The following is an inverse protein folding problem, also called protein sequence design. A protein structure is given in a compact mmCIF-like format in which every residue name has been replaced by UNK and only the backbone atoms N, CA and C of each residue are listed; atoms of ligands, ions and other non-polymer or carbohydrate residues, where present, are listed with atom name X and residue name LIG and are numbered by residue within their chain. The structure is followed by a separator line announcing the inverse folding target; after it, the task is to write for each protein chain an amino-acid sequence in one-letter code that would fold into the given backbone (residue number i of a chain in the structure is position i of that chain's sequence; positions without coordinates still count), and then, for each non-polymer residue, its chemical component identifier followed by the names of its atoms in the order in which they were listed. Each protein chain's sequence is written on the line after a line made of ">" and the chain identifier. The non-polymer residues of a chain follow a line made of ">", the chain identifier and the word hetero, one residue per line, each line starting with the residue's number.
data_IF_780138348476
#
_entry.id   IF_780138348476
#
_cell.length_a   1.000
_cell.length_b   1.000
_cell.length_c   1.000
_cell.angle_alpha   90.00
_cell.angle_beta   90.00
_cell.angle_gamma   90.00
#
_symmetry.space_group_name_H-M   'P 1'
#
loop_
_entity.id
_entity.type
_entity.pdbx_description
1 polymer ?
#
# COMPACT_ATOMS: atom_id res chain seq x y z
N UNK A 1 -10.84 15.93 4.89
CA UNK A 1 -10.60 15.91 6.93
C UNK A 1 -9.68 14.48 6.14
N UNK A 2 -8.31 14.29 6.80
CA UNK A 2 -7.71 13.57 6.82
C UNK A 2 -8.40 11.64 7.58
N UNK A 3 -7.99 10.94 7.18
CA UNK A 3 -8.67 9.58 8.24
C UNK A 3 -6.94 9.29 9.36
N UNK A 4 -6.74 9.50 9.77
CA UNK A 4 -5.43 8.57 10.75
C UNK A 4 -5.19 8.12 10.87
N UNK A 5 -4.57 6.91 10.54
CA UNK A 5 -3.76 6.17 10.62
C UNK A 5 -2.21 5.69 11.09
N UNK A 6 -1.75 4.76 11.71
CA UNK A 6 -0.58 4.09 12.18
C UNK A 6 0.14 3.02 11.02
N UNK A 7 1.49 3.04 11.24
CA UNK A 7 2.03 2.46 10.83
C UNK A 7 3.37 1.51 11.58
N UNK A 8 2.69 0.25 11.90
CA UNK A 8 3.27 -0.75 12.94
C UNK A 8 4.16 -1.87 12.55
N UNK A 9 5.48 -2.21 12.97
CA UNK A 9 5.73 -3.33 13.61
C UNK A 9 5.38 -4.63 13.96
N UNK A 10 5.02 -5.85 13.78
CA UNK A 10 4.31 -6.82 14.88
C UNK A 10 5.53 -6.67 16.17
N UNK A 11 5.47 -6.75 17.21
CA UNK A 11 6.05 -7.25 18.28
C UNK A 11 5.85 -9.15 18.37
N UNK A 12 7.78 -9.20 19.48
CA UNK A 12 7.66 -10.96 19.65
C UNK A 12 6.43 -11.53 20.32
N UNK A 13 5.47 -10.44 21.23
CA UNK A 13 4.33 -11.09 22.13
C UNK A 13 3.07 -11.05 21.57
N UNK A 14 2.94 -11.14 20.12
CA UNK A 14 1.66 -10.79 19.56
C UNK A 14 1.06 -9.54 19.57
N UNK A 15 1.72 -8.44 20.16
CA UNK A 15 1.19 -7.07 19.61
C UNK A 15 1.84 -6.30 18.46
N UNK A 16 1.97 -5.21 18.65
CA UNK A 16 2.69 -3.97 17.53
C UNK A 16 2.65 -3.13 17.50
N UNK A 17 4.30 -2.41 17.46
CA UNK A 17 4.58 -1.23 17.96
C UNK A 17 4.95 -0.19 16.58
N UNK A 18 4.36 1.10 17.03
CA UNK A 18 4.03 1.92 15.36
C UNK A 18 4.09 3.64 15.70
N UNK A 19 4.19 3.78 14.58
CA UNK A 19 4.04 5.36 14.82
C UNK A 19 2.63 5.93 14.19
N UNK A 20 2.34 7.19 14.13
CA UNK A 20 1.16 7.72 13.94
C UNK A 20 1.24 8.22 12.65
N UNK A 21 0.57 8.77 11.61
CA UNK A 21 0.07 8.77 10.37
C UNK A 21 -0.78 9.61 9.86
N UNK A 22 -0.70 10.80 9.70
CA UNK A 22 -2.38 12.27 9.54
C UNK A 22 -3.06 12.28 9.00
N UNK A 23 -2.14 11.83 7.67
CA UNK A 23 -2.58 12.40 6.09
C UNK A 23 -2.75 10.96 5.08
N UNK A 24 -3.84 11.16 4.33
CA UNK A 24 -3.95 10.26 2.58
C UNK A 24 -3.81 8.95 3.25
N UNK A 25 -3.97 8.33 4.37
CA UNK A 25 -3.62 7.35 4.82
C UNK A 25 -4.68 5.89 4.57
N UNK A 26 -5.48 6.12 3.61
CA UNK A 26 -6.52 5.32 3.77
C UNK A 26 -6.02 3.86 2.63
N UNK A 27 -6.68 2.95 3.03
CA UNK A 27 -5.95 1.57 1.91
C UNK A 27 -5.83 1.59 0.72
N UNK A 28 -6.55 2.23 -0.39
CA UNK A 28 -6.36 2.50 -1.80
C UNK A 28 -5.16 3.35 -1.82
N UNK A 29 -4.67 4.24 -1.16
CA UNK A 29 -3.59 5.02 -0.90
C UNK A 29 -2.20 4.24 -0.41
N UNK A 30 -2.25 4.03 0.99
CA UNK A 30 -1.81 3.55 1.29
C UNK A 30 -0.95 2.03 0.89
N UNK A 31 -1.80 1.03 0.96
CA UNK A 31 -1.50 0.04 0.35
C UNK A 31 -1.05 -0.23 -0.73
N UNK A 32 -1.04 0.16 -2.36
CA UNK A 32 -0.17 -0.14 -2.89
C UNK A 32 0.96 0.71 -2.75
N UNK A 33 1.13 2.20 -2.12
CA UNK A 33 2.75 2.72 -2.21
C UNK A 33 3.52 1.77 -1.27
N UNK A 34 3.15 0.64 0.03
CA UNK A 34 3.92 0.10 0.64
C UNK A 34 4.30 -1.28 -0.25
N UNK A 35 3.78 -2.12 -0.75
CA UNK A 35 3.65 -3.03 -1.79
C UNK A 35 4.95 -2.23 -2.50
N UNK A 36 4.92 -1.13 -3.36
CA UNK A 36 5.22 -0.53 -4.52
C UNK A 36 7.16 -0.53 -3.49
N UNK A 37 7.10 0.51 -2.70
CA UNK A 37 8.33 0.82 -1.61
C UNK A 37 9.06 -0.62 -1.17
N UNK A 38 8.11 -2.06 -0.75
CA UNK A 38 9.38 -2.62 -0.09
C UNK A 38 9.46 -3.70 -1.62
N UNK A 39 8.85 -3.93 -2.52
CA UNK A 39 9.38 -4.24 -3.73
C UNK A 39 10.39 -3.21 -4.89
N UNK A 40 10.59 -2.36 -4.93
CA UNK A 40 11.85 -1.77 -5.27
C UNK A 40 12.26 -0.89 -4.84
N UNK A 41 11.72 0.21 -3.68
CA UNK A 41 12.93 1.09 -3.21
C UNK A 41 13.74 0.40 -2.25
N UNK A 42 13.21 -0.65 -1.97
CA UNK A 42 14.06 -1.33 -0.13
C UNK A 42 14.32 -3.08 -1.04
N UNK A 43 13.75 -3.03 -1.99
CA UNK A 43 14.73 -4.52 -2.81
C UNK A 43 13.88 -5.33 -1.74
N UNK A 44 12.98 -5.45 -1.13
CA UNK A 44 12.69 -6.62 -0.32
C UNK A 44 13.17 -6.84 1.02
N UNK A 45 13.69 -5.42 1.13
CA UNK A 45 14.08 -5.99 2.86
C UNK A 45 12.98 -5.30 3.56
N UNK A 46 12.19 -6.45 4.20
CA UNK A 46 11.46 -5.57 5.41
C UNK A 46 11.77 -5.12 6.54
N UNK A 47 12.91 -5.03 6.59
CA UNK A 47 13.35 -4.76 8.03
C UNK A 47 14.21 -3.05 7.53
N UNK A 48 14.31 -3.05 6.68
CA UNK A 48 15.11 -1.83 5.72
C UNK A 48 13.66 -0.93 5.82
N UNK A 49 12.74 -1.47 5.34
CA UNK A 49 11.15 -0.38 5.12
C UNK A 49 10.44 -0.35 6.43
N UNK A 50 10.60 -1.72 7.11
CA UNK A 50 9.88 -0.83 8.81
C UNK A 50 10.84 -0.18 9.23
N UNK A 51 12.09 -0.24 9.20
CA UNK A 51 12.87 1.02 10.17
C UNK A 51 13.05 2.48 9.50
N UNK A 52 12.75 2.53 8.00
CA UNK A 52 12.53 3.75 7.57
C UNK A 52 10.78 3.94 8.22
N UNK A 53 10.17 3.36 8.15
CA UNK A 53 8.60 3.84 8.31
C UNK A 53 8.10 4.14 9.68
N UNK A 54 8.92 3.25 10.62
CA UNK A 54 8.89 2.97 12.05
C UNK A 54 10.16 3.36 13.05
N UNK A 55 11.11 2.71 12.29
CA UNK A 55 12.08 3.28 13.83
C UNK A 55 12.63 4.34 13.80
N UNK A 56 13.15 4.71 12.48
CA UNK A 56 14.30 6.25 12.21
C UNK A 56 13.41 7.35 12.23
N UNK A 57 11.80 7.47 12.35
CA UNK A 57 11.06 8.19 12.35
C UNK A 57 11.07 9.30 13.97
N UNK A 58 11.36 10.71 13.92
CA UNK A 58 11.02 11.18 15.17
C UNK A 58 9.77 11.23 16.04
N UNK A 59 9.11 11.56 15.69
CA UNK A 59 7.71 11.58 15.97
C UNK A 59 6.18 10.78 15.44
N UNK A 60 5.95 10.99 13.79
CA UNK A 60 4.94 10.95 13.48
C UNK A 60 4.96 11.33 11.90
N UNK A 61 4.40 10.85 11.27
CA UNK A 61 4.04 11.15 9.55
C UNK A 61 3.31 11.96 10.19
N UNK A 62 3.46 13.12 9.02
CA UNK A 62 2.16 14.31 8.69
C UNK A 62 1.69 13.79 7.08
N UNK A 63 2.47 13.11 6.22
CA UNK A 63 2.49 12.64 5.47
C UNK A 63 3.23 11.94 4.66
N UNK A 64 3.00 10.39 4.23
CA UNK A 64 4.15 9.70 2.99
C UNK A 64 3.77 9.45 1.44
N UNK A 65 5.08 10.39 1.24
CA UNK A 65 5.35 10.93 -0.47
C UNK A 65 5.70 9.48 -1.53
N UNK A 66 5.89 9.80 -2.43
CA UNK A 66 6.21 9.18 -3.58
C UNK A 66 7.79 8.82 -3.59
N UNK A 67 8.50 9.22 -2.75
CA UNK A 67 10.02 9.02 -2.45
C UNK A 67 9.56 7.62 -2.48
N UNK A 68 9.00 7.34 -1.41
CA UNK A 68 8.67 5.41 -1.59
C UNK A 68 8.74 4.55 -2.77
N UNK A 69 8.30 5.50 -3.44
CA UNK A 69 8.76 5.18 -5.08
C UNK A 69 9.77 4.95 -5.79
N UNK A 70 10.97 5.38 -5.11
CA UNK A 70 12.04 5.36 -5.80
C UNK A 70 12.83 4.13 -6.14
N UNK A 71 12.83 4.03 -7.23
CA UNK A 71 13.62 2.67 -7.97
C UNK A 71 12.01 1.91 -8.94
N UNK A 72 10.87 2.76 -8.48
CA UNK A 72 9.71 2.01 -8.97
C UNK A 72 9.79 2.52 -11.01
N UNK A 73 9.27 1.36 -11.57
CA UNK A 73 8.78 1.27 -12.88
C UNK A 73 8.37 2.35 -13.51
N UNK A 74 8.26 3.24 -14.51
CA UNK A 74 7.63 4.89 -14.70
C UNK A 74 6.40 4.20 -15.22
N UNK A 75 5.93 3.36 -15.51
CA UNK A 75 4.34 3.51 -15.74
C UNK A 75 3.39 2.51 -14.54
N UNK A 76 4.19 2.29 -13.33
CA UNK A 76 3.93 2.26 -12.06
C UNK A 76 3.73 3.29 -11.54
N UNK A 77 4.94 4.25 -11.43
CA UNK A 77 4.64 5.54 -10.94
C UNK A 77 3.38 6.27 -11.28
N UNK A 78 3.47 6.74 -12.95
CA UNK A 78 2.34 7.31 -13.36
C UNK A 78 0.99 6.41 -12.96
N UNK A 79 0.70 5.23 -12.75
CA UNK A 79 -0.78 5.06 -12.17
C UNK A 79 -0.94 5.20 -10.70
N UNK A 80 0.18 4.87 -9.67
CA UNK A 80 -0.07 5.13 -8.56
C UNK A 80 -0.18 6.71 -8.57
N UNK A 81 0.50 7.93 -9.05
CA UNK A 81 0.47 9.27 -8.26
C UNK A 81 0.12 10.13 -9.75
N UNK A 82 -0.51 9.62 -10.44
CA UNK A 82 -0.62 10.42 -12.10
C UNK A 82 0.61 11.11 -12.17
N UNK A 83 1.57 10.68 -11.84
CA UNK A 83 3.13 11.31 -12.41
C UNK A 83 3.37 12.40 -11.57
N UNK A 84 2.40 12.90 -10.40
CA UNK A 84 2.92 13.74 -9.20
C UNK A 84 4.23 13.28 -8.68
N UNK A 85 4.84 13.90 -7.76
CA UNK A 85 6.06 13.85 -6.61
C UNK A 85 6.40 14.54 -5.89
N UNK A 86 5.81 13.86 -4.54
CA UNK A 86 6.12 14.94 -3.45
C UNK A 86 6.75 14.63 -2.35
N UNK A 87 7.97 14.40 -1.48
CA UNK A 87 8.35 14.00 -0.41
C UNK A 87 7.08 13.27 0.87
N UNK A 88 7.98 12.37 1.23
CA UNK A 88 7.62 12.02 2.56
C UNK A 88 7.80 12.99 3.42
N UNK A 89 6.97 13.51 4.70
CA UNK A 89 6.85 14.44 5.71
C UNK A 89 6.42 13.81 6.94
N UNK A 90 7.50 14.52 7.96
CA UNK A 90 7.56 14.21 9.68
C UNK A 90 6.79 15.11 9.93
N UNK A 91 5.86 14.75 10.90
CA UNK A 91 5.38 16.17 11.81
C UNK A 91 6.78 16.73 12.70
N UNK A 92 6.54 18.29 12.41
CA UNK A 92 7.64 19.59 13.21
C UNK A 92 6.71 20.06 13.96
N UNK A 93 7.44 20.59 15.21
CA UNK A 93 6.97 21.77 16.12
C UNK A 93 5.90 21.08 16.80
N UNK A 94 6.05 19.68 17.17
CA UNK A 94 4.84 19.25 18.36
C UNK A 94 5.39 19.39 19.65
N UNK A 95 4.37 20.01 20.05
CA UNK A 95 4.25 20.55 21.48
C UNK A 95 3.49 20.01 22.51
N UNK A 96 3.72 19.54 23.77
CA UNK A 96 2.52 19.27 24.28
C UNK A 96 1.69 20.84 24.89
N UNK A 97 0.35 20.56 25.59
CA UNK A 97 -0.51 21.94 25.70
C UNK A 97 0.19 22.55 26.67
N UNK A 98 1.59 22.61 27.54
CA UNK A 98 1.79 23.47 28.12
C UNK A 98 3.33 24.07 27.89
N UNK A 99 3.49 23.71 26.07
CA UNK A 99 4.59 24.10 25.53
C UNK A 99 5.91 23.51 25.38
N UNK A 100 5.82 22.22 26.52
CA UNK A 100 7.62 21.72 26.78
C UNK A 100 7.49 20.97 24.96
N UNK A 101 8.63 20.56 24.39
CA UNK A 101 8.64 19.81 23.42
C UNK A 101 7.60 18.20 23.65
N UNK A 102 6.81 17.85 22.63
CA UNK A 102 6.31 16.74 22.66
C UNK A 102 7.58 14.99 22.32
N UNK A 103 7.35 14.02 23.28
CA UNK A 103 7.98 12.94 23.08
C UNK A 103 7.52 12.25 22.08
N UNK A 104 7.98 11.24 21.34
CA UNK A 104 7.64 10.40 20.17
C UNK A 104 6.49 9.65 20.79
N UNK A 105 5.34 9.33 20.58
CA UNK A 105 4.04 8.96 20.79
C UNK A 105 4.27 7.53 19.98
N UNK A 106 4.27 6.53 21.02
CA UNK A 106 4.60 5.06 20.28
C UNK A 106 3.30 4.24 20.54
N UNK A 107 2.68 4.14 19.10
CA UNK A 107 1.49 3.28 18.48
C UNK A 107 1.56 2.20 19.10
N UNK A 108 0.41 1.30 20.11
CA UNK A 108 0.36 0.24 20.51
C UNK A 108 -0.88 -0.11 19.98
N UNK A 109 -1.51 -1.79 20.41
CA UNK A 109 -2.18 -2.18 20.44
C UNK A 109 -3.47 -1.71 21.36
N UNK A 110 -2.78 -1.29 22.53
CA UNK A 110 -3.47 -0.72 23.10
C UNK A 110 -3.92 0.69 23.29
N UNK A 111 -3.04 1.83 22.67
CA UNK A 111 -2.97 2.94 22.62
C UNK A 111 -3.67 3.50 20.66
N UNK A 112 -3.65 2.24 20.30
CA UNK A 112 -4.53 3.04 18.70
C UNK A 112 -6.03 3.69 18.26
N UNK A 113 -6.10 3.85 19.66
CA UNK A 113 -7.42 4.46 19.83
C UNK A 113 -7.62 5.98 18.59
N UNK A 114 -9.03 6.88 17.79
CA UNK A 114 -8.54 7.31 17.55
C UNK A 114 -8.20 7.41 15.72
N UNK A 115 -7.42 6.49 15.76
CA UNK A 115 -6.96 6.41 14.33
C UNK A 115 -8.08 5.20 13.57
N UNK A 116 -8.32 5.38 12.44
CA UNK A 116 -9.26 4.63 11.67
C UNK A 116 -8.96 3.65 10.61
N UNK A 117 -7.70 3.32 10.40
CA UNK A 117 -6.53 2.52 9.40
C UNK A 117 -5.24 2.10 10.70
N UNK A 118 -4.69 0.77 10.95
CA UNK A 118 -3.24 0.26 11.05
C UNK A 118 -2.92 -0.45 10.27
N UNK A 119 -1.81 -0.45 9.70
CA UNK A 119 -0.69 -0.85 8.63
C UNK A 119 0.05 -1.82 9.72
N UNK A 120 -0.27 -3.23 9.72
CA UNK A 120 1.21 -3.79 10.45
C UNK A 120 1.96 -4.96 9.36
N UNK A 121 3.48 -3.82 9.78
CA UNK A 121 4.62 -4.96 8.07
C UNK A 121 5.00 -6.18 8.96
N UNK A 122 3.66 -6.87 8.56
CA UNK A 122 4.29 -8.70 8.93
C UNK A 122 5.25 -9.33 7.70
N UNK A 123 6.09 -9.82 8.49
CA UNK A 123 6.83 -11.16 7.28
C UNK A 123 6.06 -11.71 6.04
N UNK A 124 4.75 -12.01 6.73
CA UNK A 124 3.37 -12.75 5.16
C UNK A 124 3.27 -11.69 4.46
N UNK A 125 3.11 -9.88 4.92
CA UNK A 125 2.26 -9.07 4.33
C UNK A 125 2.16 -8.11 5.04
N UNK A 126 1.27 -7.17 4.73
CA UNK A 126 0.78 -6.26 5.15
C UNK A 126 -0.73 -6.33 5.92
N UNK A 127 -0.53 -6.29 6.69
CA UNK A 127 -2.45 -6.19 7.90
C UNK A 127 -2.69 -5.30 7.74
N UNK A 128 -4.11 -4.88 7.34
CA UNK A 128 -4.74 -3.86 7.50
C UNK A 128 -6.22 -3.74 8.23
N UNK A 129 -5.65 -3.34 9.06
CA UNK A 129 -6.92 -2.91 10.65
C UNK A 129 -7.64 -2.17 10.00
N UNK A 130 -8.62 -2.26 9.89
CA UNK A 130 -9.95 -1.08 9.91
C UNK A 130 -10.67 -0.91 11.91
N UNK A 131 -9.62 -0.28 12.52
CA UNK A 131 -9.81 0.08 13.83
C UNK A 131 -11.73 0.46 14.33
N UNK A 132 -12.34 0.86 12.97
CA UNK A 132 -14.14 0.53 13.78
C UNK A 132 -14.80 -0.41 13.92
N UNK A 133 -14.01 -1.18 12.96
CA UNK A 133 -14.56 -2.70 13.03
C UNK A 133 -13.98 -3.97 14.17
N UNK A 134 -12.73 -4.20 14.06
CA UNK A 134 -11.98 -5.32 15.04
C UNK A 134 -10.16 -3.88 15.21
N UNK A 135 -9.75 -5.82 16.13
CA UNK A 135 -8.41 -5.24 16.75
C UNK A 135 -6.93 -5.75 15.18
N UNK A 136 -7.87 -6.59 14.56
CA UNK A 136 -6.83 -7.30 13.66
C UNK A 136 -7.56 -7.19 11.91
N UNK A 137 -6.98 -7.19 11.09
CA UNK A 137 -7.10 -7.37 9.85
C UNK A 137 -6.71 -7.95 8.85
N UNK A 138 -7.57 -8.30 7.68
CA UNK A 138 -6.78 -9.29 7.14
C UNK A 138 -5.53 -8.92 6.53
N UNK A 139 -4.00 -9.79 6.18
CA UNK A 139 -3.42 -9.95 5.80
C UNK A 139 -3.40 -9.57 3.96
N UNK A 140 -2.16 -8.99 3.32
CA UNK A 140 -2.16 -8.15 1.89
C UNK A 140 -0.85 -9.06 1.91
N UNK A 141 -0.27 -10.40 1.01
CA UNK A 141 0.91 -10.35 0.84
C UNK A 141 1.71 -9.99 -0.35
N UNK A 142 2.88 -9.67 0.51
CA UNK A 142 3.97 -8.92 -0.51
C UNK A 142 3.92 -8.80 -2.04
N UNK A 143 3.56 -9.92 -2.35
CA UNK A 143 3.49 -10.33 -4.49
C UNK A 143 2.31 -9.82 -4.87
N UNK A 144 1.47 -9.36 -4.15
CA UNK A 144 0.50 -8.32 -4.70
C UNK A 144 1.00 -7.40 -5.55
N UNK A 145 0.16 -7.00 -6.80
CA UNK A 145 0.40 -6.29 -7.38
C UNK A 145 -0.11 -5.42 -6.83
N UNK A 146 1.03 -4.00 -6.99
CA UNK A 146 0.59 -2.48 -6.33
C UNK A 146 -0.42 -2.08 -6.68
N UNK A 147 -0.96 -2.07 -8.70
CA UNK A 147 -2.03 -1.73 -9.35
C UNK A 147 -3.16 -2.22 -8.88
N UNK A 148 -3.44 -3.01 -7.95
CA UNK A 148 -4.32 -4.25 -7.32
C UNK A 148 -5.32 -2.29 -7.08
N UNK A 149 -6.59 -2.65 -7.14
CA UNK A 149 -7.39 -1.91 -6.56
C UNK A 149 -8.34 -2.37 -5.20
N UNK A 150 -8.14 -1.55 -4.20
CA UNK A 150 -8.25 -1.77 -2.36
C UNK A 150 -9.27 -0.54 -2.33
N UNK A 151 -11.07 -1.51 -1.67
CA UNK A 151 -11.63 -0.86 -0.81
C UNK A 151 -11.49 0.04 0.42
N UNK A 152 -11.92 1.15 0.32
CA UNK A 152 -11.87 2.43 1.60
C UNK A 152 -12.92 1.72 2.43
N UNK A 153 -14.04 1.17 2.00
CA UNK A 153 -15.26 0.74 3.10
C UNK A 153 -14.47 0.02 4.23
N UNK A 154 -14.31 0.02 5.44
CA UNK A 154 -14.22 -0.50 6.92
C UNK A 154 -15.00 -2.08 6.98
N UNK A 155 -15.86 -1.70 6.49
CA UNK A 155 -16.87 -2.90 7.02
C UNK A 155 -16.43 -4.30 6.51
N UNK A 156 -15.39 -4.19 4.97
CA UNK A 156 -15.08 -5.41 4.63
C UNK A 156 -13.49 -5.57 4.73
N UNK A 157 -13.27 -4.93 6.01
CA UNK A 157 -11.70 -4.90 6.45
C UNK A 157 -11.69 -6.07 7.70
N UNK A 158 -12.44 -7.03 7.45
CA UNK A 158 -12.63 -8.28 8.65
C UNK A 158 -11.51 -9.71 8.91
N UNK A 159 -11.34 -9.99 9.90
CA UNK A 159 -10.28 -10.70 10.41
C UNK A 159 -11.25 -12.12 9.78
N UNK A 160 -9.80 -12.55 8.80
CA UNK A 160 -10.76 -13.93 8.09
C UNK A 160 -11.33 -14.20 6.98
N UNK A 161 -11.53 -13.20 6.26
CA UNK A 161 -12.29 -12.72 5.34
C UNK A 161 -11.27 -12.30 4.55
N UNK A 162 -11.30 -12.48 2.76
CA UNK A 162 -10.25 -12.53 2.12
C UNK A 162 -10.41 -10.91 1.86
N UNK A 163 -8.84 -10.17 1.39
CA UNK A 163 -9.13 -8.43 1.36
C UNK A 163 -9.40 -8.14 0.24
N UNK A 164 -10.24 -6.97 0.77
CA UNK A 164 -11.05 -6.56 -0.42
C UNK A 164 -10.88 -5.67 -1.50
N UNK A 165 -10.24 -6.44 -2.71
CA UNK A 165 -9.26 -5.93 -3.46
C UNK A 165 -9.85 -6.82 -4.74
N UNK A 166 -10.10 -5.79 -6.05
CA UNK A 166 -9.89 -6.21 -7.10
C UNK A 166 -8.65 -6.10 -8.41
N UNK A 167 -8.95 -6.77 -9.17
CA UNK A 167 -7.73 -6.71 -10.32
C UNK A 167 -7.87 -5.65 -11.27
N UNK A 168 -6.69 -5.21 -11.16
CA UNK A 168 -6.34 -3.65 -11.95
C UNK A 168 -7.62 -4.26 -13.41
N UNK A 169 -8.32 -2.77 -13.88
CA UNK A 169 -9.03 -3.28 -15.30
C UNK A 169 -8.08 -3.36 -16.08
N UNK A 170 -7.22 -3.20 -16.26
CA UNK A 170 -6.15 -2.47 -17.26
C UNK A 170 -5.49 -3.74 -18.30
N UNK A 171 -5.88 -5.29 -17.61
CA UNK A 171 -5.26 -6.53 -18.78
C UNK A 171 -6.06 -5.63 -20.02
N UNK A 172 -5.11 -6.24 -21.16
CA UNK A 172 -5.91 -6.19 -22.56
C UNK A 172 -6.00 -7.03 -23.10
N UNK A 173 -7.77 -7.65 -22.72
CA UNK A 173 -7.66 -9.11 -23.32
C UNK A 173 -7.28 -9.50 -24.42
N UNK A 174 -6.58 -10.42 -23.99
CA UNK A 174 -5.47 -11.59 -25.82
C UNK A 174 -6.88 -11.53 -26.20
N UNK A 175 -7.79 -10.97 -27.20
CA UNK A 175 -8.43 -11.03 -28.52
C UNK A 175 -7.66 -12.43 -28.90
N UNK A 176 -8.54 -13.51 -28.67
CA UNK A 176 -8.27 -14.83 -29.81
C UNK A 176 -8.20 -14.34 -31.09
N UNK A 177 -6.44 -14.42 -31.46
CA UNK A 177 -6.15 -14.47 -33.04
C UNK A 177 -7.41 -15.80 -33.82
N UNK A 178 -8.19 -15.23 -35.12
CA UNK A 178 -8.75 -16.17 -35.41
C UNK A 178 -7.87 -17.32 -36.04
N UNK A 179 -7.91 -18.78 -36.20
CA UNK A 179 -7.29 -19.56 -37.19
C UNK A 179 -7.14 -19.46 -38.38
N UNK A 180 -6.61 -18.74 -39.51
CA UNK A 180 -5.84 -17.87 -40.58
C UNK A 180 -7.03 -19.14 -41.01
N UNK A 181 -7.51 -18.48 -42.46
CA UNK A 181 -8.25 -19.61 -43.23
C UNK A 181 -7.31 -20.16 -44.44
N UNK A 182 -7.17 -21.31 -44.74
CA UNK A 182 -6.57 -22.08 -45.60
C UNK A 182 -6.66 -21.51 -46.82
N UNK A 183 -5.62 -20.82 -47.39
CA UNK A 183 -5.43 -20.58 -48.68
C UNK A 183 -5.94 -21.24 -50.06
N UNK A 184 -6.82 -20.28 -50.69
CA UNK A 184 -7.48 -21.18 -51.91
C UNK A 184 -6.68 -20.78 -53.13
N UNK A 185 -5.48 -22.20 -53.56
CA UNK A 185 -4.98 -22.37 -54.57
C UNK A 185 -5.74 -22.02 -55.65
N UNK A 186 -5.71 -20.92 -56.71
CA UNK A 186 -6.02 -20.05 -57.74
C UNK A 186 -5.42 -21.09 -58.68
N UNK A 187 -6.35 -21.95 -59.59
CA UNK A 187 -5.84 -22.70 -60.90
C UNK A 187 -6.40 -22.17 -61.81
N UNK A 188 -4.95 -20.94 -62.25
CA UNK A 188 -4.97 -20.41 -64.01
C UNK A 188 -5.34 -21.34 -65.17
N UNK A 189 -6.65 -20.94 -65.91
CA UNK A 189 -6.94 -21.77 -66.69
C UNK A 189 -5.94 -21.51 -68.24
N UNK A 190 -5.88 -22.66 -68.69
CA UNK A 190 -5.24 -22.64 -69.74
C UNK A 190 -5.55 -21.53 -71.20
N UNK A 191 -4.74 -20.83 -71.74
CA UNK A 191 -5.25 -20.18 -73.39
C UNK A 191 -5.20 -20.79 -74.30
N UNK A 192 -6.51 -21.01 -75.24
CA UNK A 192 -6.56 -21.44 -76.81
C UNK A 192 -7.03 -19.99 -77.36
#
# INVERSE_FOLDING_TARGET
>A
MGSPAFIARPDPDGGYTGVHLQYDSSPPNMVPLLLAAYRFRFGRDLEALSRYLVDDVVFAWEEIGTDLLDGSPPGLLQRLTGGEQWPSREMTGVVNLDGTPAERDVITQHSSEGHHWGYVLHPAGIEVISRQMDAHGPVISWDTDPRTHFSEAMALWMPGTPPPMSLPRDLPKLTPVPPAAPARTTTRPPRR
#
